data_IF_177160721389
#
_entry.id   IF_177160721389
#
_cell.length_a   1.000
_cell.length_b   1.000
_cell.length_c   1.000
_cell.angle_alpha   90.00
_cell.angle_beta   90.00
_cell.angle_gamma   90.00
#
_symmetry.space_group_name_H-M   'P 1'
#
loop_
_entity.id
_entity.type
_entity.pdbx_description
1 polymer ?
#
# COMPACT_ATOMS: atom_id res chain seq x y z
N UNK A 1 15.92 33.61 8.62
CA UNK A 1 16.82 33.18 7.94
C UNK A 1 15.79 32.03 7.24
N UNK A 2 16.01 31.99 6.00
CA UNK A 2 17.04 31.85 5.09
C UNK A 2 16.75 30.33 4.35
N UNK A 3 16.14 29.61 3.28
CA UNK A 3 15.72 28.58 2.83
C UNK A 3 16.87 27.52 3.02
N UNK A 4 16.65 26.40 2.59
CA UNK A 4 17.26 25.48 1.44
C UNK A 4 15.95 25.34 0.72
N UNK A 5 16.13 25.60 -0.41
CA UNK A 5 15.30 25.63 -1.20
C UNK A 5 16.53 25.40 -2.35
N UNK A 6 17.31 24.08 -3.03
CA UNK A 6 18.21 23.70 -3.55
C UNK A 6 18.23 24.48 -4.83
N UNK A 7 19.05 25.22 -4.87
CA UNK A 7 19.30 25.54 -6.58
C UNK A 7 20.19 24.89 -6.88
N UNK A 8 19.78 24.30 -8.32
CA UNK A 8 20.44 23.58 -8.91
C UNK A 8 19.86 23.66 -10.56
N UNK A 9 21.38 24.18 -11.20
CA UNK A 9 22.34 24.34 -12.65
C UNK A 9 21.14 24.02 -13.94
N UNK A 10 20.65 25.43 -14.22
CA UNK A 10 19.11 25.01 -15.27
C UNK A 10 19.85 24.49 -16.21
N UNK A 11 21.14 23.85 -16.54
CA UNK A 11 21.50 23.29 -18.05
C UNK A 11 21.85 21.62 -18.13
N UNK A 12 20.47 21.00 -17.05
CA UNK A 12 21.26 19.50 -17.16
C UNK A 12 19.44 18.88 -17.29
N UNK A 13 18.42 19.63 -16.95
CA UNK A 13 17.40 18.80 -17.35
C UNK A 13 16.03 19.72 -17.99
N UNK A 14 16.72 19.99 -18.60
CA UNK A 14 15.19 20.66 -20.35
C UNK A 14 14.94 19.53 -20.61
N UNK A 15 13.73 18.78 -20.01
CA UNK A 15 12.36 18.22 -20.35
C UNK A 15 11.47 19.02 -20.92
N UNK A 16 11.32 20.13 -22.13
CA UNK A 16 10.38 20.56 -22.24
C UNK A 16 8.71 20.13 -21.90
N UNK A 17 8.18 19.34 -21.54
CA UNK A 17 6.74 18.57 -21.03
C UNK A 17 6.53 18.52 -19.94
N UNK A 18 7.09 19.03 -19.12
CA UNK A 18 6.78 18.56 -17.20
C UNK A 18 5.85 19.52 -16.78
N UNK A 19 5.17 19.06 -16.74
CA UNK A 19 3.56 19.34 -15.85
C UNK A 19 3.57 18.81 -14.60
N UNK A 20 4.55 17.77 -14.20
CA UNK A 20 5.26 17.75 -12.61
C UNK A 20 6.16 18.38 -12.02
N UNK A 21 5.64 18.81 -10.94
CA UNK A 21 6.78 19.82 -10.06
C UNK A 21 7.07 18.85 -8.70
N UNK A 22 8.34 18.47 -8.18
CA UNK A 22 8.72 17.90 -7.09
C UNK A 22 9.34 18.76 -5.96
N UNK A 23 8.91 18.71 -4.68
CA UNK A 23 10.13 19.66 -3.63
C UNK A 23 10.01 18.40 -2.29
N UNK A 24 11.07 18.69 -1.84
CA UNK A 24 11.78 18.07 -0.16
C UNK A 24 11.07 19.54 0.69
N UNK A 25 9.40 18.61 1.46
CA UNK A 25 9.07 19.78 2.93
C UNK A 25 9.16 18.62 3.54
N UNK A 26 9.36 20.06 5.10
CA UNK A 26 9.35 19.65 6.21
C UNK A 26 8.25 19.40 6.80
N UNK A 27 8.22 18.47 7.72
CA UNK A 27 7.07 17.99 8.80
C UNK A 27 7.26 18.50 9.83
N UNK A 28 6.39 18.66 10.82
CA UNK A 28 5.91 18.93 11.72
C UNK A 28 7.06 19.16 13.12
N UNK A 29 7.45 17.18 12.90
CA UNK A 29 8.73 16.78 13.55
C UNK A 29 10.39 16.68 13.20
N UNK A 30 10.42 17.56 12.01
CA UNK A 30 11.74 17.12 11.90
C UNK A 30 12.02 16.44 10.47
N UNK A 31 11.14 15.54 10.30
CA UNK A 31 11.24 14.82 9.33
C UNK A 31 10.94 15.46 7.67
N UNK A 32 11.21 14.86 6.77
CA UNK A 32 10.80 15.04 5.35
C UNK A 32 10.17 14.48 4.19
N UNK A 33 9.43 14.73 3.54
CA UNK A 33 8.43 14.61 2.39
C UNK A 33 8.91 14.88 0.85
N UNK A 34 8.43 13.93 0.43
CA UNK A 34 8.37 14.22 -1.23
C UNK A 34 7.41 14.76 -1.72
N UNK A 35 6.99 15.87 -1.96
CA UNK A 35 5.65 16.47 -2.34
C UNK A 35 5.46 16.80 -4.14
N UNK A 36 4.64 16.73 -4.35
CA UNK A 36 4.18 16.71 -6.04
C UNK A 36 3.39 18.32 -6.33
N UNK A 37 3.37 18.84 -7.29
CA UNK A 37 2.69 19.87 -7.52
C UNK A 37 2.52 19.37 -8.94
N UNK A 38 1.19 19.89 -9.60
CA UNK A 38 1.11 20.20 -10.84
C UNK A 38 0.61 21.58 -11.58
N UNK A 39 1.33 22.06 -12.64
CA UNK A 39 1.58 23.22 -13.97
C UNK A 39 1.87 23.64 -12.93
N UNK A 40 2.79 24.12 -12.48
CA UNK A 40 3.11 25.17 -11.77
C UNK A 40 3.87 26.21 -12.15
N UNK A 41 2.96 26.85 -12.85
CA UNK A 41 3.66 27.86 -14.73
C UNK A 41 4.61 28.84 -13.63
N UNK A 42 4.85 29.65 -12.69
CA UNK A 42 5.63 30.19 -12.12
C UNK A 42 6.93 29.72 -11.92
N UNK A 43 8.28 30.84 -11.91
CA UNK A 43 9.92 30.41 -11.81
C UNK A 43 9.82 29.83 -9.70
N UNK A 44 10.97 28.79 -10.40
CA UNK A 44 10.96 27.91 -9.00
C UNK A 44 11.21 28.53 -7.78
N UNK A 45 11.86 30.03 -8.03
CA UNK A 45 12.25 30.65 -7.09
C UNK A 45 11.21 31.46 -6.30
N UNK A 46 9.99 31.23 -6.67
CA UNK A 46 8.57 31.82 -6.48
C UNK A 46 7.44 30.48 -6.19
N UNK A 47 8.27 29.87 -5.86
CA UNK A 47 7.55 28.39 -5.46
C UNK A 47 6.93 28.74 -4.16
N UNK A 48 5.95 27.76 -4.11
CA UNK A 48 4.73 28.33 -2.55
C UNK A 48 4.73 26.87 -2.23
N UNK A 49 4.65 26.37 -0.67
CA UNK A 49 4.09 25.15 -0.09
C UNK A 49 2.63 25.43 -0.53
N UNK A 50 1.84 26.41 -0.68
CA UNK A 50 0.73 25.52 -1.16
C UNK A 50 0.35 25.30 -2.81
N UNK A 51 1.57 25.66 -3.16
CA UNK A 51 1.92 24.65 -4.81
C UNK A 51 1.44 23.33 -4.89
N UNK A 52 2.43 22.88 -3.68
CA UNK A 52 2.36 20.71 -3.81
C UNK A 52 1.04 20.98 -3.02
N UNK A 53 0.59 19.68 -3.20
CA UNK A 53 -0.64 19.31 -2.51
C UNK A 53 -0.17 17.65 -2.60
N UNK A 54 0.14 17.03 -3.40
CA UNK A 54 0.72 15.60 -2.88
C UNK A 54 1.62 15.49 -1.99
N UNK A 55 1.55 14.06 -0.84
CA UNK A 55 2.38 13.97 0.05
C UNK A 55 2.75 12.47 -0.38
N UNK A 56 4.27 12.19 -0.09
CA UNK A 56 4.62 11.00 -1.20
C UNK A 56 5.97 10.58 -0.04
N UNK A 57 5.43 10.18 1.01
CA UNK A 57 6.55 9.09 1.60
C UNK A 57 7.65 10.34 2.71
N UNK A 58 8.28 9.54 3.88
CA UNK A 58 9.36 9.63 4.06
C UNK A 58 10.66 10.31 3.33
N UNK A 59 11.44 11.82 3.54
CA UNK A 59 12.39 11.53 2.71
C UNK A 59 13.84 11.57 4.16
N UNK A 60 14.58 10.34 3.79
CA UNK A 60 16.08 10.60 5.36
C UNK A 60 16.46 12.24 4.60
N UNK A 61 16.99 12.51 3.84
CA UNK A 61 17.74 13.39 3.62
C UNK A 61 18.08 13.93 1.40
N UNK A 62 18.53 14.74 1.27
CA UNK A 62 18.56 15.70 -0.23
C UNK A 62 19.23 14.08 -1.45
N UNK A 63 20.05 13.44 -0.58
CA UNK A 63 20.46 11.89 -1.59
C UNK A 63 18.68 11.39 -1.77
N UNK A 64 18.22 10.81 -1.23
CA UNK A 64 17.33 10.28 -1.18
C UNK A 64 15.97 10.70 -1.86
N UNK A 65 15.38 12.29 -1.67
CA UNK A 65 14.86 13.21 -2.74
C UNK A 65 15.68 12.98 -4.16
N UNK A 66 16.74 13.46 -4.26
CA UNK A 66 17.35 13.20 -5.70
C UNK A 66 17.22 12.07 -6.45
N UNK A 67 17.01 10.63 -5.91
CA UNK A 67 17.00 9.44 -6.14
C UNK A 67 15.54 9.42 -6.48
N UNK A 68 14.89 9.74 -5.93
CA UNK A 68 12.93 9.84 -5.90
C UNK A 68 12.50 10.35 -7.42
N UNK A 69 13.22 11.82 -7.54
CA UNK A 69 12.97 12.85 -8.25
C UNK A 69 13.29 11.68 -9.62
N UNK A 70 14.24 11.29 -9.71
CA UNK A 70 15.25 10.84 -10.82
C UNK A 70 14.60 9.65 -11.93
N UNK A 71 14.01 8.84 -10.06
CA UNK A 71 12.96 7.65 -10.38
C UNK A 71 11.76 7.89 -11.22
N UNK A 72 11.46 8.75 -10.86
CA UNK A 72 10.17 9.58 -11.53
C UNK A 72 10.13 9.96 -12.15
N UNK A 73 11.50 10.67 -13.07
CA UNK A 73 11.65 11.54 -14.30
C UNK A 73 11.52 10.26 -14.96
N UNK A 74 12.38 9.51 -14.88
CA UNK A 74 12.70 8.14 -15.66
C UNK A 74 11.29 7.06 -16.02
N UNK A 75 11.03 7.08 -15.34
CA UNK A 75 9.35 6.01 -15.09
C UNK A 75 8.80 6.91 -16.06
N UNK A 76 8.74 8.38 -15.98
CA UNK A 76 7.63 9.08 -16.90
C UNK A 76 8.16 9.21 -18.69
N UNK A 77 9.72 9.00 -18.47
CA UNK A 77 9.92 8.88 -19.72
C UNK A 77 9.76 7.59 -20.59
N UNK A 78 9.50 6.40 -19.73
CA UNK A 78 9.50 5.09 -20.13
C UNK A 78 7.74 5.06 -20.03
N UNK A 79 7.11 5.71 -19.65
CA UNK A 79 6.02 5.34 -19.87
C UNK A 79 5.21 6.57 -21.20
N UNK A 80 6.02 8.06 -21.80
CA UNK A 80 6.30 8.28 -22.86
C UNK A 80 6.46 7.71 -23.77
N UNK A 81 7.40 6.73 -23.69
CA UNK A 81 8.21 5.71 -24.61
C UNK A 81 7.01 4.03 -25.16
N UNK A 82 6.40 3.97 -23.89
CA UNK A 82 5.49 2.94 -24.06
C UNK A 82 3.84 3.00 -24.92
N UNK A 83 3.89 4.39 -24.78
CA UNK A 83 2.79 4.77 -26.00
C UNK A 83 1.55 4.33 -25.60
N UNK A 84 1.20 4.29 -24.76
CA UNK A 84 -0.06 3.78 -23.70
C UNK A 84 -1.11 4.94 -24.64
N UNK A 85 -2.45 4.29 -24.89
CA UNK A 85 -3.52 4.64 -25.41
C UNK A 85 -4.97 5.04 -24.50
N UNK A 86 -5.36 5.93 -23.99
CA UNK A 86 -6.20 6.45 -23.70
C UNK A 86 -7.31 6.61 -24.26
N UNK A 87 -8.27 5.80 -24.02
CA UNK A 87 -9.68 5.24 -24.42
C UNK A 87 -10.78 5.71 -23.85
N UNK A 88 -12.18 6.40 -23.89
CA UNK A 88 -13.40 6.54 -23.28
C UNK A 88 -14.32 5.01 -23.32
N UNK A 89 -14.23 4.98 -22.47
CA UNK A 89 -15.00 3.26 -22.01
C UNK A 89 -16.14 3.17 -21.37
N UNK A 90 -17.10 2.75 -21.65
CA UNK A 90 -18.38 2.41 -20.96
C UNK A 90 -18.41 0.47 -20.50
N UNK A 91 -17.60 0.48 -21.20
CA UNK A 91 -17.77 -1.67 -20.37
C UNK A 91 -17.55 -1.82 -19.04
N UNK A 92 -18.45 -3.08 -18.88
CA UNK A 92 -19.25 -3.43 -18.05
C UNK A 92 -17.65 -4.09 -17.16
N UNK A 93 -17.16 -4.02 -16.11
CA UNK A 93 -16.36 -4.20 -15.42
C UNK A 93 -17.00 -5.05 -14.48
N UNK A 94 -16.02 -6.20 -13.72
CA UNK A 94 -16.40 -6.82 -11.91
C UNK A 94 -16.70 -5.16 -11.07
N UNK A 95 -15.91 -4.26 -11.36
CA UNK A 95 -15.80 -2.88 -9.87
C UNK A 95 -16.89 -1.62 -10.76
N UNK A 96 -18.16 -2.31 -11.59
CA UNK A 96 -19.16 -1.25 -12.23
C UNK A 96 -18.89 -0.56 -13.48
N UNK A 97 -19.69 0.26 -13.88
CA UNK A 97 -18.92 1.03 -15.41
C UNK A 97 -17.81 1.51 -15.39
N UNK A 98 -17.17 1.21 -17.08
CA UNK A 98 -15.42 1.60 -16.79
C UNK A 98 -16.00 3.00 -17.11
N UNK A 99 -14.83 4.29 -16.59
CA UNK A 99 -15.16 5.45 -16.87
C UNK A 99 -13.49 6.07 -17.70
N UNK A 100 -13.09 5.36 -18.02
CA UNK A 100 -11.81 5.40 -18.83
C UNK A 100 -11.18 3.97 -18.94
N UNK A 101 -10.35 3.78 -19.98
CA UNK A 101 -9.73 2.74 -20.17
C UNK A 101 -7.87 2.91 -20.27
N UNK A 102 -6.97 2.84 -20.82
CA UNK A 102 -5.48 3.12 -20.90
C UNK A 102 -5.26 1.14 -21.77
N UNK A 103 -5.18 1.11 -22.87
CA UNK A 103 -4.73 0.24 -23.24
C UNK A 103 -3.02 0.30 -23.86
N UNK A 104 -2.79 -1.11 -23.20
CA UNK A 104 -1.02 -1.23 -22.94
C UNK A 104 -1.00 -1.91 -24.20
N UNK A 105 -1.53 -2.99 -24.73
CA UNK A 105 -1.12 -3.27 -26.11
C UNK A 105 -2.36 -4.40 -26.70
N UNK A 106 -2.31 -4.76 -27.74
CA UNK A 106 -3.37 -5.22 -28.42
C UNK A 106 -3.98 -6.93 -27.03
N UNK A 107 -5.44 -6.75 -27.09
CA UNK A 107 -5.75 -7.68 -25.37
C UNK A 107 -5.09 -7.13 -23.84
N UNK A 108 -4.54 -5.95 -23.93
CA UNK A 108 -4.06 -5.97 -22.44
C UNK A 108 -4.77 -4.42 -21.69
N UNK A 109 -5.72 -4.36 -21.43
CA UNK A 109 -6.54 -2.87 -21.39
C UNK A 109 -6.60 -2.26 -19.81
N UNK A 110 -6.13 -1.60 -19.12
CA UNK A 110 -6.37 -0.94 -18.14
C UNK A 110 -8.00 -0.80 -17.93
N UNK A 111 -8.69 -0.54 -17.01
CA UNK A 111 -10.21 0.22 -16.39
C UNK A 111 -10.08 0.84 -15.18
N UNK A 112 -10.55 1.80 -15.41
CA UNK A 112 -10.69 2.59 -14.36
C UNK A 112 -12.34 3.26 -14.04
N UNK A 113 -13.12 2.64 -13.16
CA UNK A 113 -14.27 2.90 -12.37
C UNK A 113 -14.23 4.06 -11.15
N UNK A 114 -15.55 3.96 -10.75
CA UNK A 114 -15.73 5.19 -9.65
C UNK A 114 -14.95 5.01 -8.53
N UNK A 115 -15.01 3.58 -8.15
CA UNK A 115 -14.97 3.32 -6.80
C UNK A 115 -13.35 2.39 -7.27
N UNK A 116 -13.21 1.76 -8.59
CA UNK A 116 -12.05 0.97 -8.44
C UNK A 116 -11.82 0.47 -9.80
N UNK A 117 -10.74 -0.06 -10.03
CA UNK A 117 -10.65 -0.64 -11.55
C UNK A 117 -9.30 -1.48 -11.64
N UNK A 118 -8.68 -2.13 -12.94
CA UNK A 118 -7.92 -3.48 -12.70
C UNK A 118 -7.82 -3.40 -14.35
N UNK A 119 -7.05 -4.41 -14.53
CA UNK A 119 -6.76 -4.76 -15.96
C UNK A 119 -7.83 -5.98 -16.28
N UNK A 120 -7.78 -5.92 -17.80
CA UNK A 120 -8.64 -6.96 -18.37
C UNK A 120 -7.36 -7.64 -19.71
N UNK A 121 -6.90 -8.68 -19.52
CA UNK A 121 -6.69 -9.68 -20.70
C UNK A 121 -7.50 -10.27 -21.40
N UNK A 122 -7.62 -10.58 -22.77
CA UNK A 122 -8.72 -10.92 -23.82
C UNK A 122 -7.90 -12.61 -23.46
N UNK A 123 -8.81 -12.85 -24.04
CA UNK A 123 -8.79 -14.82 -23.57
C UNK A 123 -8.00 -15.36 -24.07
N UNK A 124 -6.98 -14.70 -25.61
CA UNK A 124 -5.46 -14.95 -25.81
C UNK A 124 -4.28 -15.02 -24.66
N UNK A 125 -4.29 -13.75 -24.43
CA UNK A 125 -3.79 -13.12 -23.62
C UNK A 125 -3.35 -13.57 -22.02
N UNK A 126 -4.51 -14.03 -21.56
CA UNK A 126 -5.13 -14.30 -20.42
C UNK A 126 -4.68 -16.28 -20.23
N UNK A 127 -4.39 -16.85 -21.00
CA UNK A 127 -3.64 -17.79 -21.60
C UNK A 127 -1.99 -18.41 -21.44
N UNK A 128 -1.37 -16.70 -21.74
CA UNK A 128 0.13 -16.84 -21.63
C UNK A 128 0.00 -16.68 -19.63
N UNK A 129 -0.78 -16.13 -19.26
CA UNK A 129 -0.19 -15.99 -17.47
C UNK A 129 -0.13 -17.87 -16.97
N UNK A 130 0.70 -16.94 -15.93
CA UNK A 130 0.55 -19.05 -15.42
C UNK A 130 0.06 -19.34 -14.53
N UNK A 131 -0.32 -20.75 -14.91
CA UNK A 131 -1.71 -21.06 -14.51
C UNK A 131 -2.20 -21.28 -13.01
N UNK A 132 -0.83 -20.83 -11.64
CA UNK A 132 -1.18 -20.53 -10.58
C UNK A 132 -1.45 -19.02 -10.22
N UNK A 133 -1.90 -18.10 -11.28
CA UNK A 133 -1.80 -17.00 -11.37
C UNK A 133 -2.86 -16.93 -11.83
N UNK A 134 -3.33 -17.45 -13.25
CA UNK A 134 -4.12 -16.90 -13.75
C UNK A 134 -5.96 -16.75 -13.52
N UNK A 135 -6.27 -15.63 -13.74
CA UNK A 135 -7.63 -15.34 -13.27
C UNK A 135 -8.80 -16.04 -14.29
N UNK A 136 -9.59 -16.81 -13.62
CA UNK A 136 -10.56 -16.82 -14.37
C UNK A 136 -11.38 -15.50 -14.92
N UNK A 137 -12.05 -15.59 -16.34
CA UNK A 137 -12.53 -14.41 -17.21
C UNK A 137 -11.52 -13.53 -17.33
N UNK A 138 -10.04 -13.47 -17.16
CA UNK A 138 -9.11 -12.14 -17.64
C UNK A 138 -9.19 -10.93 -16.84
N UNK A 139 -10.29 -10.83 -15.46
CA UNK A 139 -9.75 -9.40 -15.30
C UNK A 139 -9.11 -9.91 -13.74
N UNK A 140 -8.07 -8.49 -13.46
CA UNK A 140 -7.28 -8.51 -12.23
C UNK A 140 -7.50 -7.48 -11.89
N UNK A 141 -7.77 -7.32 -10.55
CA UNK A 141 -7.83 -6.24 -9.39
C UNK A 141 -6.60 -5.24 -9.55
N UNK A 142 -6.80 -3.75 -9.33
CA UNK A 142 -5.81 -2.88 -8.83
C UNK A 142 -4.68 -2.61 -8.06
N UNK A 143 -4.99 -2.89 -7.08
CA UNK A 143 -4.53 -3.38 -5.83
C UNK A 143 -3.73 -4.25 -5.63
N UNK A 144 -3.79 -5.18 -6.21
CA UNK A 144 -3.31 -6.81 -6.15
C UNK A 144 -2.75 -7.12 -7.41
N UNK A 145 -4.03 -7.55 -8.06
CA UNK A 145 -3.70 -8.67 -9.28
C UNK A 145 -3.20 -7.90 -9.80
N UNK A 146 -3.26 -7.07 -10.64
CA UNK A 146 -2.94 -5.84 -11.78
C UNK A 146 -1.22 -6.52 -11.45
N UNK A 147 0.09 -6.87 -10.92
CA UNK A 147 0.58 -7.12 -10.81
C UNK A 147 1.07 -8.84 -11.42
N UNK A 148 0.06 -9.43 -11.45
CA UNK A 148 0.46 -10.38 -12.02
C UNK A 148 0.65 -10.21 -13.97
N UNK A 149 -0.63 -9.16 -14.09
CA UNK A 149 -0.25 -8.65 -15.59
C UNK A 149 1.16 -7.92 -15.92
N UNK A 150 1.71 -7.57 -14.89
CA UNK A 150 2.66 -6.54 -15.32
C UNK A 150 4.27 -7.41 -15.13
N UNK A 151 4.21 -8.79 -14.34
CA UNK A 151 5.41 -9.68 -14.70
C UNK A 151 4.86 -10.31 -15.79
N UNK A 152 3.94 -10.57 -16.24
CA UNK A 152 3.77 -11.80 -17.65
C UNK A 152 4.11 -10.73 -18.79
N UNK A 153 3.28 -9.63 -18.73
CA UNK A 153 3.89 -8.96 -19.76
C UNK A 153 4.72 -7.67 -19.56
N UNK A 154 6.05 -8.09 -19.15
CA UNK A 154 6.88 -6.74 -18.44
C UNK A 154 7.53 -5.78 -19.39
N UNK A 155 7.12 -6.16 -20.43
CA UNK A 155 7.72 -5.06 -21.57
C UNK A 155 6.69 -3.73 -21.71
N UNK A 156 5.57 -3.94 -21.24
CA UNK A 156 4.47 -2.94 -21.25
C UNK A 156 4.22 -1.87 -20.15
N UNK A 157 5.69 -2.36 -19.08
CA UNK A 157 5.74 -1.78 -17.86
C UNK A 157 6.44 -1.05 -17.60
N UNK A 158 6.71 -0.36 -17.31
CA UNK A 158 8.30 0.75 -16.86
C UNK A 158 9.11 -0.11 -15.60
N UNK A 159 9.76 0.17 -15.35
CA UNK A 159 11.43 -0.19 -14.68
C UNK A 159 10.62 -0.19 -13.40
N UNK A 160 9.78 1.12 -13.03
CA UNK A 160 9.55 1.37 -11.34
C UNK A 160 8.15 0.88 -11.28
N UNK A 161 7.29 0.31 -12.46
CA UNK A 161 6.15 -0.28 -12.33
C UNK A 161 6.20 -1.99 -12.30
N UNK A 162 7.72 -2.69 -12.88
CA UNK A 162 8.02 -3.60 -12.81
C UNK A 162 8.44 -4.22 -11.01
N UNK A 163 9.12 -3.24 -10.91
CA UNK A 163 9.66 -3.57 -9.20
C UNK A 163 8.54 -3.45 -7.98
N UNK A 164 7.51 -2.60 -8.21
CA UNK A 164 5.96 -2.68 -7.56
C UNK A 164 5.58 -4.18 -7.89
N UNK A 165 5.44 -4.23 -8.94
CA UNK A 165 4.57 -5.49 -9.25
C UNK A 165 5.05 -6.58 -8.44
N UNK A 166 6.36 -6.69 -8.74
CA UNK A 166 7.35 -7.99 -8.28
C UNK A 166 6.78 -7.67 -6.54
N UNK A 167 7.33 -6.89 -6.31
CA UNK A 167 6.77 -6.89 -4.64
C UNK A 167 5.45 -7.30 -4.10
N UNK A 168 4.56 -6.66 -4.81
CA UNK A 168 2.95 -7.01 -4.80
C UNK A 168 3.01 -8.27 -4.86
N UNK A 169 3.56 -8.77 -5.96
CA UNK A 169 3.55 -10.72 -6.33
C UNK A 169 4.04 -11.23 -4.53
N UNK A 170 5.22 -11.05 -4.31
CA UNK A 170 5.64 -11.72 -3.70
C UNK A 170 4.72 -11.45 -2.11
N UNK A 171 3.95 -10.13 -1.75
CA UNK A 171 3.11 -9.91 -0.87
C UNK A 171 1.72 -10.77 -1.00
N UNK A 172 1.25 -11.36 -2.38
CA UNK A 172 -0.04 -11.20 -2.47
C UNK A 172 -0.05 -13.06 -2.43
N UNK A 173 0.99 -13.44 -3.44
CA UNK A 173 0.86 -14.92 -3.92
C UNK A 173 2.20 -15.27 -3.34
N UNK A 174 2.54 -15.29 -2.30
CA UNK A 174 4.20 -15.81 -2.21
C UNK A 174 4.46 -17.04 -2.79
N UNK A 175 3.69 -18.04 -2.20
CA UNK A 175 3.90 -19.13 -2.63
C UNK A 175 4.15 -19.86 -4.35
N UNK A 176 3.07 -18.95 -5.07
CA UNK A 176 3.05 -19.07 -6.56
C UNK A 176 4.45 -18.45 -6.99
N UNK A 177 4.67 -17.34 -6.61
CA UNK A 177 5.93 -16.55 -6.81
C UNK A 177 7.38 -17.36 -6.77
N UNK A 178 7.32 -18.18 -5.78
CA UNK A 178 8.50 -19.22 -4.99
C UNK A 178 8.58 -20.10 -6.13
N UNK A 179 7.28 -21.11 -6.34
CA UNK A 179 6.87 -22.09 -7.58
C UNK A 179 7.40 -21.56 -8.82
N UNK A 180 6.82 -20.39 -9.14
CA UNK A 180 7.78 -19.77 -10.60
C UNK A 180 8.82 -19.48 -10.71
N UNK A 181 9.45 -18.95 -9.88
CA UNK A 181 10.95 -18.11 -9.81
C UNK A 181 12.12 -19.46 -9.06
N UNK A 182 11.37 -20.41 -8.76
CA UNK A 182 12.54 -21.67 -8.07
C UNK A 182 13.12 -20.59 -6.71
N UNK A 183 12.84 -19.80 -5.85
CA UNK A 183 13.89 -19.02 -5.14
C UNK A 183 12.53 -18.40 -3.84
N UNK A 184 13.40 -19.22 -2.60
CA UNK A 184 12.65 -19.37 -1.38
C UNK A 184 12.76 -18.12 -0.88
N UNK A 185 11.57 -16.95 -0.49
CA UNK A 185 11.39 -16.07 0.14
C UNK A 185 11.80 -15.95 1.71
N UNK A 186 12.73 -15.24 2.10
CA UNK A 186 13.08 -15.10 3.37
C UNK A 186 12.45 -14.21 4.33
N UNK A 187 12.39 -14.20 5.58
CA UNK A 187 11.72 -13.07 6.59
C UNK A 187 11.67 -12.21 6.23
N UNK A 188 10.41 -10.90 5.76
CA UNK A 188 10.93 -9.56 5.54
C UNK A 188 10.53 -9.35 4.06
N UNK A 189 10.55 -10.89 3.08
CA UNK A 189 10.48 -10.58 1.77
C UNK A 189 8.87 -10.66 1.60
N UNK A 190 8.09 -11.11 2.11
CA UNK A 190 6.72 -11.07 1.92
C UNK A 190 6.07 -10.82 3.23
N UNK A 191 5.43 -9.60 3.04
CA UNK A 191 4.03 -9.66 3.88
C UNK A 191 3.24 -10.61 4.22
N UNK A 192 3.03 -11.25 3.48
CA UNK A 192 1.78 -12.12 3.68
C UNK A 192 2.71 -13.43 4.56
N UNK A 193 3.73 -13.93 3.91
CA UNK A 193 4.79 -14.94 4.70
C UNK A 193 5.09 -14.93 6.12
N UNK A 194 5.61 -13.58 6.28
CA UNK A 194 5.55 -12.68 7.50
C UNK A 194 4.56 -12.82 8.85
N UNK A 195 3.37 -12.73 8.35
CA UNK A 195 2.15 -12.55 8.67
C UNK A 195 1.47 -13.65 9.01
N UNK A 196 2.10 -15.19 8.02
CA UNK A 196 1.54 -16.83 8.29
C UNK A 196 1.95 -17.07 9.70
N UNK A 197 3.84 -16.64 9.94
CA UNK A 197 4.78 -16.90 10.27
C UNK A 197 4.46 -16.58 11.79
N UNK A 198 4.02 -14.94 12.08
CA UNK A 198 3.89 -14.31 13.22
C UNK A 198 2.14 -15.28 13.62
N UNK A 199 1.22 -15.33 12.86
CA UNK A 199 0.31 -15.60 13.44
C UNK A 199 0.45 -17.70 13.79
N UNK A 200 0.87 -18.39 13.10
CA UNK A 200 1.62 -19.52 13.87
C UNK A 200 2.67 -19.51 15.25
N UNK A 201 3.35 -18.41 15.15
CA UNK A 201 4.16 -18.24 16.20
C UNK A 201 3.47 -18.05 17.59
N UNK A 202 1.93 -17.17 17.38
CA UNK A 202 1.20 -16.61 18.58
C UNK A 202 -0.23 -17.49 18.21
N UNK A 203 -0.08 -18.47 17.70
CA UNK A 203 -1.68 -19.22 17.79
C UNK A 203 -2.44 -19.45 18.87
N UNK A 204 -1.49 -19.71 19.76
CA UNK A 204 -2.15 -19.39 21.49
C UNK A 204 -1.71 -18.72 21.99
N UNK A 205 -1.65 -17.28 21.61
CA UNK A 205 -1.59 -16.18 22.05
C UNK A 205 -2.66 -15.44 22.17
N UNK A 206 -2.99 -14.42 23.24
CA UNK A 206 -4.25 -13.42 22.90
C UNK A 206 -3.38 -12.43 22.00
N UNK A 207 -4.55 -12.31 20.82
CA UNK A 207 -3.99 -11.00 19.76
C UNK A 207 -4.93 -9.92 19.86
N UNK A 208 -4.61 -8.55 20.26
CA UNK A 208 -5.59 -7.83 20.11
C UNK A 208 -6.51 -7.65 18.61
N UNK A 209 -7.74 -7.35 18.65
CA UNK A 209 -8.11 -7.06 17.23
C UNK A 209 -8.98 -5.85 17.18
N UNK A 210 -9.27 -5.24 18.39
CA UNK A 210 -10.01 -3.66 18.65
C UNK A 210 -9.55 -3.10 20.03
N UNK A 211 -9.09 -1.88 19.88
CA UNK A 211 -8.42 -0.95 21.22
C UNK A 211 -9.16 0.26 21.09
N UNK A 212 -9.51 0.95 22.38
CA UNK A 212 -9.93 2.05 22.29
C UNK A 212 -9.00 2.80 23.60
N UNK A 213 -9.38 3.95 24.00
CA UNK A 213 -8.38 4.53 24.94
C UNK A 213 -9.41 4.44 26.21
N UNK A 214 -8.97 4.08 27.07
CA UNK A 214 -10.12 3.72 28.45
C UNK A 214 -10.26 4.98 29.24
N UNK A 215 -11.69 5.44 29.16
CA UNK A 215 -12.78 6.07 29.78
C UNK A 215 -12.21 6.12 31.35
N UNK A 216 -12.17 4.66 31.26
CA UNK A 216 -12.25 4.07 33.20
C UNK A 216 -11.29 4.15 33.62
N UNK A 217 -10.37 4.11 33.13
CA UNK A 217 -8.78 4.12 33.85
C UNK A 217 -7.94 4.48 33.01
N UNK A 218 -7.20 6.18 33.44
CA UNK A 218 -6.26 7.03 32.75
C UNK A 218 -4.85 6.54 32.64
N UNK A 219 -4.98 6.61 31.18
CA UNK A 219 -3.11 6.06 31.05
C UNK A 219 -3.37 4.66 30.64
N UNK A 220 -4.24 4.19 30.34
CA UNK A 220 -4.89 3.00 29.42
C UNK A 220 -5.45 2.63 28.29
N UNK A 221 -5.08 1.54 27.43
CA UNK A 221 -5.82 1.28 26.53
C UNK A 221 -6.58 -0.14 26.93
N UNK A 222 -8.31 0.35 26.74
CA UNK A 222 -8.53 -1.42 26.81
C UNK A 222 -8.86 -1.88 25.62
N UNK A 223 -8.00 -2.83 25.41
CA UNK A 223 -7.74 -3.96 24.37
C UNK A 223 -8.71 -5.35 24.51
N UNK A 224 -9.46 -5.49 23.20
CA UNK A 224 -10.48 -6.50 23.14
C UNK A 224 -9.17 -7.25 22.22
N UNK A 225 -9.09 -8.99 22.92
CA UNK A 225 -8.43 -9.83 21.81
C UNK A 225 -9.18 -10.69 21.63
N UNK A 226 -8.48 -11.87 20.87
CA UNK A 226 -9.07 -12.96 20.84
C UNK A 226 -7.77 -14.16 20.65
N UNK A 227 -8.01 -15.03 20.92
CA UNK A 227 -6.84 -16.15 20.82
C UNK A 227 -6.34 -16.69 18.97
N UNK A 228 -5.04 -16.32 18.87
CA UNK A 228 -4.59 -15.90 17.38
C UNK A 228 -5.07 -14.66 16.73
N UNK A 229 -5.51 -13.96 17.47
CA UNK A 229 -5.89 -12.92 16.43
C UNK A 229 -7.48 -13.42 15.94
N UNK A 230 -8.19 -14.44 16.02
CA UNK A 230 -9.01 -14.80 15.06
C UNK A 230 -10.34 -13.98 15.23
N UNK A 231 -10.80 -13.88 14.51
CA UNK A 231 -12.37 -12.76 14.30
C UNK A 231 -13.40 -13.55 13.20
N UNK A 232 -14.35 -13.68 14.27
CA UNK A 232 -15.66 -14.58 13.73
C UNK A 232 -16.73 -14.90 15.10
N UNK A 233 -18.19 -15.41 14.74
CA UNK A 233 -19.08 -15.46 15.38
C UNK A 233 -18.75 -16.72 16.25
N UNK A 234 -18.79 -16.69 17.77
CA UNK A 234 -18.54 -17.48 18.46
C UNK A 234 -16.88 -17.70 18.88
N UNK A 235 -16.14 -16.79 18.68
CA UNK A 235 -14.51 -16.84 19.30
C UNK A 235 -14.52 -15.93 20.33
N UNK A 236 -13.59 -16.76 21.13
CA UNK A 236 -13.90 -16.35 22.66
C UNK A 236 -12.81 -14.73 22.65
N UNK A 237 -13.61 -13.74 23.10
CA UNK A 237 -13.16 -12.38 23.42
C UNK A 237 -12.77 -12.43 24.36
N UNK A 238 -11.73 -11.27 24.67
CA UNK A 238 -11.25 -11.19 26.38
C UNK A 238 -10.47 -9.85 26.36
N UNK A 239 -11.20 -8.79 27.45
CA UNK A 239 -10.42 -7.82 27.54
C UNK A 239 -9.44 -7.47 28.94
N UNK A 240 -8.34 -6.34 28.10
CA UNK A 240 -7.42 -5.98 28.79
C UNK A 240 -6.85 -5.05 29.02
N UNK A 241 -6.07 -4.81 30.11
CA UNK A 241 -6.25 -3.12 29.72
C UNK A 241 -4.32 -2.96 29.93
N UNK A 242 -4.03 -2.67 28.52
CA UNK A 242 -2.70 -2.21 28.40
C UNK A 242 -2.27 -0.83 28.61
N UNK A 243 -1.20 -0.66 29.38
CA UNK A 243 -0.39 0.96 29.73
C UNK A 243 -0.19 1.88 27.84
N UNK A 244 -0.91 2.62 28.25
CA UNK A 244 -1.14 3.20 26.94
C UNK A 244 0.51 3.52 26.44
N UNK A 245 1.17 4.09 27.07
CA UNK A 245 2.75 3.92 26.72
C UNK A 245 3.64 2.88 25.94
N UNK A 246 2.56 1.29 26.17
CA UNK A 246 3.15 -0.05 25.52
C UNK A 246 2.36 0.18 24.61
N UNK A 247 1.71 0.17 24.48
CA UNK A 247 0.63 -0.20 23.63
C UNK A 247 0.66 0.61 22.22
N UNK A 248 1.35 0.02 21.42
CA UNK A 248 1.45 0.15 19.96
C UNK A 248 1.08 -0.78 19.22
N UNK A 249 0.25 -0.65 17.81
CA UNK A 249 0.30 -1.82 16.87
C UNK A 249 1.37 -2.47 16.15
N UNK A 250 1.49 -3.55 15.98
CA UNK A 250 2.72 -3.96 15.50
C UNK A 250 1.82 -4.06 14.47
N UNK A 251 3.03 -4.55 13.34
CA UNK A 251 3.33 -5.04 11.66
C UNK A 251 1.70 -5.71 11.80
N UNK A 252 1.60 -7.20 12.36
CA UNK A 252 0.72 -7.88 12.58
C UNK A 252 -0.25 -8.16 13.86
N UNK A 253 -0.62 -7.01 14.60
CA UNK A 253 -1.05 -6.66 15.53
C UNK A 253 -0.23 -6.67 16.87
N UNK A 254 -0.91 -6.71 18.48
CA UNK A 254 -0.22 -6.57 19.93
C UNK A 254 -0.66 -7.98 20.18
N UNK A 255 0.62 -8.38 20.67
CA UNK A 255 0.51 -9.72 21.73
C UNK A 255 0.29 -9.25 23.30
N UNK A 256 -0.76 -9.75 23.62
CA UNK A 256 -0.82 -9.56 24.87
C UNK A 256 -0.26 -10.64 25.92
N UNK A 257 0.83 -9.84 26.83
CA UNK A 257 1.12 -10.89 27.80
C UNK A 257 0.40 -10.98 29.34
N UNK A 258 -0.17 -12.33 29.49
CA UNK A 258 -0.59 -12.43 30.92
C UNK A 258 -0.17 -11.93 31.94
N UNK A 259 0.97 -11.66 31.93
CA UNK A 259 1.76 -11.43 33.20
C UNK A 259 2.05 -10.05 33.32
N UNK A 260 1.61 -9.67 32.92
CA UNK A 260 1.55 -7.80 32.29
C UNK A 260 0.10 -7.52 32.27
N UNK A 261 -0.22 -8.01 31.65
CA UNK A 261 -1.87 -7.01 31.05
C UNK A 261 -2.75 -7.86 31.58
N UNK A 262 -3.16 -7.33 32.77
CA UNK A 262 -4.35 -7.54 33.33
C UNK A 262 -5.81 -7.89 32.81
N UNK A 263 -6.39 -8.86 32.72
CA UNK A 263 -7.75 -8.97 31.95
C UNK A 263 -8.73 -8.30 32.80
N UNK A 264 -9.38 -7.36 31.99
CA UNK A 264 -10.41 -6.07 32.45
C UNK A 264 -11.86 -6.64 32.77
N UNK A 265 -12.58 -6.99 33.83
CA UNK A 265 -13.87 -7.38 33.68
C UNK A 265 -14.79 -5.79 34.04
N UNK A 266 -14.17 -4.47 34.09
CA UNK A 266 -15.07 -3.69 34.71
C UNK A 266 -15.91 -2.93 33.64
N UNK A 267 -16.04 -1.30 33.60
CA UNK A 267 -17.02 -0.67 32.80
C UNK A 267 -16.55 -0.79 31.61
N UNK A 268 -16.89 -0.69 30.07
CA UNK A 268 -16.53 -0.70 29.10
C UNK A 268 -16.21 0.76 28.45
N UNK A 269 -15.66 1.30 27.85
CA UNK A 269 -15.54 2.47 26.74
C UNK A 269 -15.92 1.77 25.37
N UNK A 270 -16.02 0.49 25.15
CA UNK A 270 -17.07 0.40 24.04
C UNK A 270 -18.44 0.03 24.12
N UNK A 271 -19.02 1.01 23.03
CA UNK A 271 -20.62 1.08 22.77
C UNK A 271 -20.96 -0.33 22.75
N UNK A 272 -21.96 -0.59 23.22
CA UNK A 272 -22.47 -2.06 23.11
C UNK A 272 -21.83 -3.39 23.44
N UNK A 273 -20.68 -3.35 24.44
CA UNK A 273 -20.03 -4.35 24.63
C UNK A 273 -21.25 -5.04 25.96
N UNK A 274 -22.03 -6.04 25.44
CA UNK A 274 -22.09 -7.23 26.47
C UNK A 274 -21.31 -8.27 26.58
N UNK A 275 -20.88 -9.10 27.89
CA UNK A 275 -19.89 -9.71 28.24
C UNK A 275 -20.50 -11.08 26.97
N UNK A 276 -20.43 -11.76 25.61
CA UNK A 276 -20.50 -13.13 25.20
C UNK A 276 -20.84 -13.82 26.45
N UNK A 277 -22.16 -14.39 27.06
CA UNK A 277 -22.93 -15.28 27.65
C UNK A 277 -22.86 -16.74 27.11
N UNK A 278 -21.43 -16.96 26.70
CA UNK A 278 -21.75 -18.44 25.98
C UNK A 278 -22.43 -19.52 27.46
N UNK A 279 -23.79 -19.75 26.87
CA UNK A 279 -24.75 -20.80 27.80
C UNK A 279 -23.99 -22.04 27.67
#
# INVERSE_FOLDING_TARGET
MSKPIGRFDPQELWMHNMSVAFAMLPARDGRHYLATGWRIARPIAEWRRSDFYGHSGELADEGAFRTKVLEQAEHQREMESLGRVELPSRSQTPWGISQGASRYAEGVESHSTASHGGFYLSAERNREVHSLLCAEGGWYEEDCAWAIVAVTFSDLFTTLERRCAERSIKDSWPDAWEAISGTVLGPGESHEKDRRAFHEAHAGDWIVISAIASGHRKGFVECVATPGGQRGAGTEERRFLVPAEEYAVGRFGFVIDPSRHAVYAGASSFIGWQRGISS
#
